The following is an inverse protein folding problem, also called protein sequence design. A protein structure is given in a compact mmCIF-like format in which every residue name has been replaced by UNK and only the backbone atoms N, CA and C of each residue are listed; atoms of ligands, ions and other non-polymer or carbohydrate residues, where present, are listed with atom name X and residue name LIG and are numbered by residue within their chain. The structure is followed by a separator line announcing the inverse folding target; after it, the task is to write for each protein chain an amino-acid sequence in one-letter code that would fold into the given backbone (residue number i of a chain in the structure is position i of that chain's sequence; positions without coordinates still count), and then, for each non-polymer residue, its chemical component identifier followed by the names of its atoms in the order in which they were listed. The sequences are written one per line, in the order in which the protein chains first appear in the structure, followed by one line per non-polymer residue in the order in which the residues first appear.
data_IF_012625880998
#
_entry.id   IF_012625880998
#
_cell.length_a   1.000
_cell.length_b   1.000
_cell.length_c   1.000
_cell.angle_alpha   90.00
_cell.angle_beta   90.00
_cell.angle_gamma   90.00
#
_symmetry.space_group_name_H-M   'P 1'
#
loop_
_entity.id
_entity.type
_entity.pdbx_description
1 polymer ?
#
# COMPACT_ATOMS: atom_id res chain seq x y z
N UNK A 1 -10.24 -12.97 47.35
CA UNK A 1 -9.26 -14.20 46.91
C UNK A 1 -9.10 -13.89 45.86
N UNK A 2 -7.77 -13.30 45.78
CA UNK A 2 -7.19 -13.15 44.24
C UNK A 2 -7.00 -14.64 43.77
N UNK A 3 -7.36 -14.22 42.33
CA UNK A 3 -6.84 -15.20 41.30
C UNK A 3 -5.69 -14.73 39.93
N UNK A 4 -4.52 -13.98 40.50
CA UNK A 4 -3.89 -14.08 39.32
C UNK A 4 -3.80 -14.80 38.23
N UNK A 5 -4.17 -14.62 36.83
CA UNK A 5 -3.95 -15.04 35.93
C UNK A 5 -2.46 -14.19 35.02
N UNK A 6 -1.67 -15.10 35.43
CA UNK A 6 0.13 -14.44 34.99
C UNK A 6 0.42 -15.41 33.51
N UNK A 7 -0.20 -14.58 32.45
CA UNK A 7 0.32 -15.00 31.43
C UNK A 7 1.86 -14.75 31.03
N UNK A 8 2.82 -15.77 30.97
CA UNK A 8 4.44 -16.10 31.01
C UNK A 8 4.83 -15.36 29.78
N UNK A 9 5.56 -14.60 30.33
CA UNK A 9 6.49 -13.77 28.99
C UNK A 9 7.68 -15.26 28.28
N UNK A 10 7.58 -15.93 27.71
CA UNK A 10 8.31 -16.84 26.88
C UNK A 10 9.54 -15.89 25.71
N UNK A 11 10.72 -15.73 26.42
CA UNK A 11 11.61 -15.12 25.36
C UNK A 11 11.64 -16.30 24.34
N UNK A 12 11.48 -16.08 22.76
CA UNK A 12 11.59 -16.60 21.78
C UNK A 12 13.17 -17.18 21.16
N UNK A 13 13.55 -18.32 21.79
CA UNK A 13 14.93 -18.56 21.14
C UNK A 13 14.25 -19.12 19.53
N UNK A 14 14.87 -18.95 18.51
CA UNK A 14 14.78 -19.64 16.69
C UNK A 14 13.72 -20.81 16.72
N UNK A 15 12.77 -20.10 16.04
CA UNK A 15 12.39 -21.15 14.64
C UNK A 15 11.87 -19.72 13.35
N UNK A 16 12.52 -20.62 12.24
CA UNK A 16 12.51 -20.49 11.10
C UNK A 16 11.76 -19.04 10.48
N UNK A 17 12.69 -18.45 9.60
CA UNK A 17 12.15 -17.14 9.03
C UNK A 17 12.65 -17.80 7.21
N UNK A 18 11.24 -17.39 6.52
CA UNK A 18 11.29 -17.69 5.37
C UNK A 18 10.29 -17.02 4.30
N UNK A 19 8.71 -16.61 4.74
CA UNK A 19 8.13 -16.08 3.21
C UNK A 19 7.60 -15.10 2.85
N UNK A 20 6.97 -14.28 3.68
CA UNK A 20 6.39 -12.91 3.28
C UNK A 20 7.61 -12.23 3.00
N UNK A 21 8.70 -12.21 3.39
CA UNK A 21 9.97 -10.78 3.43
C UNK A 21 10.58 -11.43 2.15
N UNK A 22 10.56 -12.38 1.40
CA UNK A 22 11.62 -12.51 0.27
C UNK A 22 10.89 -12.18 -0.87
N UNK A 23 9.14 -11.44 -0.66
CA UNK A 23 8.80 -11.07 -1.57
C UNK A 23 8.75 -9.34 -1.77
N UNK A 24 8.51 -8.72 -0.35
CA UNK A 24 9.29 -7.54 0.11
C UNK A 24 10.54 -6.89 -0.50
N UNK A 25 11.87 -8.21 -0.54
CA UNK A 25 13.07 -8.08 -0.82
C UNK A 25 13.22 -8.31 -2.66
N UNK A 26 12.31 -8.75 -2.64
CA UNK A 26 12.00 -8.92 -4.25
C UNK A 26 11.42 -7.53 -4.98
N UNK A 27 11.03 -6.85 -4.35
CA UNK A 27 10.24 -5.59 -4.29
C UNK A 27 11.13 -4.60 -4.35
N UNK A 28 11.68 -4.71 -3.48
CA UNK A 28 12.98 -3.95 -3.15
C UNK A 28 13.89 -4.20 -3.92
N UNK A 29 14.43 -5.27 -4.28
CA UNK A 29 15.37 -5.78 -5.60
C UNK A 29 14.60 -5.46 -6.97
N UNK A 30 13.76 -5.35 -7.19
CA UNK A 30 13.01 -4.53 -8.10
C UNK A 30 13.52 -3.47 -8.19
N UNK A 31 13.15 -2.48 -7.15
CA UNK A 31 13.11 -1.20 -7.30
C UNK A 31 14.50 -0.65 -7.83
N UNK A 32 15.72 -1.25 -7.08
CA UNK A 32 17.04 -0.88 -7.10
C UNK A 32 17.62 -1.90 -8.50
N UNK A 33 17.52 -2.85 -8.87
CA UNK A 33 17.52 -3.19 -10.34
C UNK A 33 17.26 -2.10 -11.41
N UNK A 34 15.91 -2.44 -11.45
CA UNK A 34 15.17 -1.53 -13.11
C UNK A 34 14.93 -0.05 -12.65
N UNK A 35 15.01 0.46 -11.04
CA UNK A 35 15.38 2.16 -11.10
C UNK A 35 16.63 2.45 -11.83
N UNK A 36 17.53 1.93 -12.03
CA UNK A 36 18.99 2.15 -12.31
C UNK A 36 18.80 1.93 -14.24
N UNK A 37 18.36 1.47 -14.12
CA UNK A 37 17.99 1.06 -16.21
C UNK A 37 17.99 2.22 -17.05
N UNK A 38 17.53 3.18 -16.24
CA UNK A 38 17.10 4.28 -17.17
C UNK A 38 18.56 5.55 -17.63
N UNK A 39 19.19 5.27 -18.00
CA UNK A 39 20.02 6.28 -19.10
C UNK A 39 19.30 6.59 -20.65
N UNK A 40 19.14 8.13 -20.54
CA UNK A 40 18.40 8.65 -21.67
C UNK A 40 17.65 7.92 -23.10
N UNK A 41 16.90 7.67 -23.38
CA UNK A 41 16.39 7.82 -24.49
C UNK A 41 14.83 8.42 -24.66
N UNK A 42 15.12 9.56 -25.54
CA UNK A 42 13.48 9.70 -25.90
C UNK A 42 13.30 9.37 -26.91
N UNK A 43 12.21 8.68 -26.19
CA UNK A 43 11.40 8.06 -27.49
C UNK A 43 9.89 8.86 -27.92
N UNK A 44 9.51 9.13 -28.66
CA UNK A 44 8.53 10.02 -29.47
C UNK A 44 7.13 9.01 -29.56
N UNK A 45 6.15 9.27 -28.90
CA UNK A 45 5.03 8.97 -28.60
C UNK A 45 4.34 8.56 -29.85
N UNK A 46 4.06 7.60 -30.59
CA UNK A 46 2.99 7.18 -31.90
C UNK A 46 1.89 6.94 -31.41
N UNK A 47 0.92 8.05 -30.74
CA UNK A 47 -0.14 8.06 -30.89
C UNK A 47 -1.12 7.60 -32.14
N UNK A 48 -1.60 6.21 -31.68
CA UNK A 48 -2.37 5.52 -32.58
C UNK A 48 -4.05 6.37 -32.68
N UNK A 49 -3.89 6.89 -33.99
CA UNK A 49 -5.28 7.59 -34.06
C UNK A 49 -6.99 6.73 -33.87
N UNK A 50 -7.11 5.94 -33.66
CA UNK A 50 -8.42 5.05 -33.61
C UNK A 50 -8.49 4.17 -32.54
N UNK A 51 -9.08 4.97 -31.30
CA UNK A 51 -9.71 4.18 -30.55
C UNK A 51 -10.84 5.27 -29.71
N UNK A 52 -12.08 5.92 -30.40
CA UNK A 52 -12.91 6.55 -30.10
C UNK A 52 -14.43 5.95 -29.25
N UNK A 53 -14.35 4.77 -29.40
CA UNK A 53 -15.37 4.21 -28.26
C UNK A 53 -14.88 3.61 -26.91
N UNK A 54 -16.18 4.29 -25.65
CA UNK A 54 -15.61 4.14 -24.48
C UNK A 54 -14.35 4.33 -23.34
N UNK A 55 -13.61 5.16 -23.47
CA UNK A 55 -12.26 5.59 -22.89
C UNK A 55 -12.55 5.52 -21.65
N UNK A 56 -12.04 4.64 -21.15
CA UNK A 56 -12.33 4.98 -19.26
C UNK A 56 -11.84 5.98 -19.01
N UNK A 57 -12.11 7.04 -17.77
CA UNK A 57 -11.81 8.17 -17.26
C UNK A 57 -10.88 7.73 -16.58
N UNK A 58 -9.13 8.75 -16.79
CA UNK A 58 -8.33 8.14 -15.82
C UNK A 58 -8.09 9.51 -14.75
N UNK A 59 -7.12 8.99 -14.01
CA UNK A 59 -6.91 7.73 -13.52
C UNK A 59 -8.41 6.97 -13.17
N UNK A 60 -8.55 5.32 -13.55
CA UNK A 60 -9.15 4.19 -13.12
C UNK A 60 -9.37 4.45 -11.52
N UNK A 61 -10.80 5.14 -10.92
CA UNK A 61 -11.19 5.05 -9.68
C UNK A 61 -11.32 3.70 -8.91
N UNK A 62 -10.31 4.05 -8.08
CA UNK A 62 -10.53 2.79 -6.40
C UNK A 62 -11.71 2.22 -6.49
N UNK A 63 -11.87 0.80 -6.71
CA UNK A 63 -13.18 0.13 -6.39
C UNK A 63 -13.94 -0.17 -4.97
N UNK A 64 -14.86 0.65 -3.95
CA UNK A 64 -14.91 0.21 -2.78
C UNK A 64 -16.24 -0.85 -3.06
N UNK A 65 -16.40 -1.50 -2.01
CA UNK A 65 -17.22 -2.74 -1.52
C UNK A 65 -18.21 -2.01 -0.35
N UNK A 66 -19.52 -2.52 -0.47
CA UNK A 66 -20.49 -2.22 0.48
C UNK A 66 -20.40 -2.75 2.29
N UNK A 67 -19.34 -3.84 2.30
CA UNK A 67 -18.58 -4.39 3.46
C UNK A 67 -17.28 -5.15 3.00
N UNK A 68 -16.33 -5.47 4.08
CA UNK A 68 -15.27 -6.22 4.51
C UNK A 68 -15.54 -7.51 4.31
N UNK A 69 -15.02 -8.47 3.06
CA UNK A 69 -15.06 -9.70 3.70
C UNK A 69 -13.71 -10.69 4.59
N UNK A 70 -14.38 -11.07 5.20
CA UNK A 70 -13.50 -12.16 6.20
C UNK A 70 -12.18 -12.50 5.72
N UNK A 71 -11.11 -12.07 6.20
CA UNK A 71 -10.13 -13.12 5.48
C UNK A 71 -10.43 -14.99 5.16
N UNK A 72 -9.58 -15.08 3.94
CA UNK A 72 -9.62 -16.27 3.73
C UNK A 72 -8.33 -17.20 4.86
N UNK A 73 -9.08 -18.34 5.38
CA UNK A 73 -8.17 -18.76 6.54
C UNK A 73 -6.52 -19.38 5.65
N UNK A 74 -6.39 -19.37 4.30
CA UNK A 74 -5.25 -19.23 3.67
C UNK A 74 -3.90 -18.21 3.76
N UNK A 75 -4.70 -16.82 4.18
CA UNK A 75 -4.05 -15.35 4.19
C UNK A 75 -3.76 -15.75 6.01
N UNK A 76 -2.70 -16.06 6.69
CA UNK A 76 -2.10 -16.24 7.61
C UNK A 76 -0.78 -15.00 7.56
N UNK A 77 -1.37 -14.18 8.75
CA UNK A 77 -0.07 -12.83 8.79
C UNK A 77 1.23 -13.35 9.72
N UNK A 78 2.65 -13.56 9.48
CA UNK A 78 3.06 -13.97 10.45
C UNK A 78 3.35 -12.72 11.68
N UNK A 79 3.22 -11.58 11.62
CA UNK A 79 2.99 -10.43 12.78
C UNK A 79 1.40 -10.57 12.52
N UNK A 80 0.61 -10.57 13.53
CA UNK A 80 -0.30 -9.44 13.84
C UNK A 80 -0.60 -8.46 13.28
N UNK A 81 -1.76 -8.23 12.48
CA UNK A 81 -2.21 -6.81 12.57
C UNK A 81 -2.76 -6.18 13.39
N UNK A 82 -2.11 -5.11 13.41
CA UNK A 82 -3.02 -3.66 14.82
C UNK A 82 -3.24 -4.12 16.24
N UNK A 83 -1.44 -5.10 16.93
CA UNK A 83 -1.58 -6.10 17.88
C UNK A 83 -2.08 -5.14 19.16
N UNK A 84 -1.54 -3.91 18.90
CA UNK A 84 -2.47 -2.95 20.28
C UNK A 84 -3.55 -2.00 19.78
N UNK A 85 -4.36 -2.61 18.51
CA UNK A 85 -5.65 -2.25 18.71
C UNK A 85 -6.84 -2.14 19.43
N UNK A 86 -7.75 -2.07 19.88
CA UNK A 86 -8.85 -2.60 20.20
C UNK A 86 -9.02 -3.78 19.61
N UNK A 87 -10.02 -4.42 20.05
CA UNK A 87 -10.45 -5.48 19.11
C UNK A 87 -11.75 -5.70 18.67
N UNK A 88 -12.43 -5.13 18.86
CA UNK A 88 -14.10 -4.43 18.41
C UNK A 88 -13.42 -3.04 17.40
N UNK A 89 -12.32 -2.94 17.60
CA UNK A 89 -12.16 -1.67 16.37
C UNK A 89 -12.26 -0.30 17.23
N UNK A 90 -12.80 -0.17 17.99
CA UNK A 90 -13.02 1.09 18.91
C UNK A 90 -12.43 2.06 19.03
N UNK A 91 -13.33 3.52 18.54
CA UNK A 91 -12.31 4.60 18.34
C UNK A 91 -13.13 5.19 19.90
N UNK A 92 -12.28 5.62 20.59
CA UNK A 92 -12.65 6.61 21.69
C UNK A 92 -13.40 7.74 21.45
N UNK A 93 -14.45 7.99 22.25
CA UNK A 93 -15.48 8.86 21.92
C UNK A 93 -14.63 10.38 22.95
N UNK A 94 -14.71 11.54 22.16
CA UNK A 94 -13.75 13.03 22.96
C UNK A 94 -14.76 13.45 23.19
N UNK A 95 -14.73 14.45 24.27
CA UNK A 95 -15.86 15.47 24.79
C UNK A 95 -15.95 16.53 23.42
N UNK A 96 -16.77 17.21 23.07
CA UNK A 96 -17.10 17.82 21.89
C UNK A 96 -15.96 19.02 21.88
N UNK A 97 -16.08 19.58 23.14
CA UNK A 97 -15.35 21.41 23.75
C UNK A 97 -14.22 20.77 23.75
N UNK A 98 -13.09 19.55 23.88
CA UNK A 98 -11.64 18.83 23.61
C UNK A 98 -11.17 19.60 22.52
N UNK A 99 -9.99 19.91 22.65
CA UNK A 99 -9.31 20.61 21.48
C UNK A 99 -7.67 19.42 21.15
N UNK A 100 -8.11 18.79 20.06
CA UNK A 100 -6.74 17.60 19.99
C UNK A 100 -5.89 17.88 18.76
N UNK A 101 -5.11 18.10 19.52
CA UNK A 101 -3.42 17.89 18.33
C UNK A 101 -3.53 17.11 17.79
N UNK A 102 -3.56 17.78 16.37
CA UNK A 102 -3.03 16.15 14.94
C UNK A 102 -1.48 16.23 14.51
N UNK A 103 -0.83 15.26 14.50
CA UNK A 103 -0.09 15.26 13.95
C UNK A 103 0.71 14.19 12.93
N UNK A 104 1.40 14.90 11.90
CA UNK A 104 1.90 14.29 10.81
C UNK A 104 2.66 13.36 11.70
N UNK A 105 3.06 11.86 11.53
CA UNK A 105 3.65 10.54 11.66
C UNK A 105 4.16 10.04 10.42
N UNK A 106 5.73 10.05 10.38
CA UNK A 106 6.56 9.36 9.09
C UNK A 106 7.56 8.44 9.85
N UNK A 107 7.83 7.19 9.63
CA UNK A 107 8.97 6.39 9.95
C UNK A 107 9.41 5.25 8.93
N UNK A 108 10.95 5.39 8.89
CA UNK A 108 11.17 4.22 8.07
C UNK A 108 10.53 2.70 7.90
N UNK A 109 9.67 2.24 6.33
CA UNK A 109 9.43 1.20 6.57
C UNK A 109 10.57 0.08 6.88
N UNK A 110 9.87 -0.92 7.99
CA UNK A 110 10.63 -2.15 8.28
C UNK A 110 11.94 -1.39 9.17
N UNK A 111 11.73 -0.45 9.48
CA UNK A 111 12.23 -0.11 11.16
C UNK A 111 13.56 -1.33 11.77
N UNK A 112 12.46 -2.15 12.41
CA UNK A 112 12.89 -3.35 13.42
C UNK A 112 13.67 -4.20 12.89
N UNK A 113 13.63 -4.14 11.31
CA UNK A 113 14.69 -5.27 10.66
C UNK A 113 15.61 -4.54 9.85
N UNK A 114 15.86 -3.26 9.59
CA UNK A 114 16.72 -2.70 8.29
C UNK A 114 17.40 -1.08 9.05
N UNK A 115 16.74 -0.81 10.35
CA UNK A 115 17.03 0.27 10.84
C UNK A 115 16.69 1.76 9.96
N UNK A 116 17.64 2.64 10.23
CA UNK A 116 17.52 3.88 9.39
C UNK A 116 17.56 3.35 7.64
N UNK A 117 18.55 2.32 7.05
CA UNK A 117 18.10 2.22 5.98
C UNK A 117 17.34 2.46 4.89
N UNK A 118 16.04 2.25 5.03
CA UNK A 118 15.16 2.55 4.27
C UNK A 118 14.75 3.90 3.88
N UNK A 119 14.84 5.00 5.15
CA UNK A 119 14.87 6.00 5.56
C UNK A 119 15.81 6.88 4.37
N UNK A 120 16.92 6.36 4.31
CA UNK A 120 18.24 6.75 3.25
C UNK A 120 17.49 6.86 1.69
N UNK A 121 16.21 5.95 1.46
CA UNK A 121 15.79 5.98 0.68
C UNK A 121 14.29 6.57 0.34
N UNK A 122 14.06 7.15 1.53
CA UNK A 122 12.59 7.97 1.39
C UNK A 122 11.38 7.37 1.23
N UNK A 123 11.73 5.49 1.63
CA UNK A 123 10.71 4.56 2.30
C UNK A 123 9.99 4.93 3.39
N UNK A 124 9.31 5.56 3.60
CA UNK A 124 8.66 5.66 4.61
C UNK A 124 6.85 5.12 5.12
N UNK A 125 6.24 5.05 6.17
CA UNK A 125 5.36 4.66 6.82
C UNK A 125 4.64 5.56 7.26
N UNK A 126 3.67 5.82 7.03
CA UNK A 126 2.59 7.31 7.46
C UNK A 126 1.80 6.79 7.99
N UNK A 127 1.46 7.70 9.31
CA UNK A 127 0.47 7.71 10.26
C UNK A 127 0.05 8.97 10.58
N UNK A 128 -1.34 9.09 11.68
CA UNK A 128 -1.62 10.07 12.37
C UNK A 128 -1.63 10.17 13.73
N UNK A 129 -1.08 11.26 14.63
CA UNK A 129 -1.41 11.10 15.55
C UNK A 129 -2.44 11.94 16.12
N UNK A 130 -3.04 11.19 17.41
CA UNK A 130 -3.89 12.92 17.68
C UNK A 130 -3.67 12.97 19.51
N UNK A 131 -3.45 14.25 19.89
CA UNK A 131 -3.28 14.76 21.49
C UNK A 131 -4.22 15.15 21.91
N UNK A 132 -5.60 14.66 23.17
CA UNK A 132 -6.28 15.29 23.75
C UNK A 132 -5.71 16.43 24.49
N UNK A 133 -6.11 18.01 24.12
CA UNK A 133 -5.79 18.73 25.56
C UNK A 133 -6.28 18.84 26.87
N UNK A 134 -7.51 18.12 26.85
CA UNK A 134 -8.22 17.94 27.95
C UNK A 134 -7.62 16.89 28.67
N UNK A 135 -7.25 15.61 28.39
CA UNK A 135 -7.21 14.17 29.08
C UNK A 135 -5.77 13.78 28.90
N UNK A 136 -4.99 14.79 27.97
CA UNK A 136 -3.61 14.72 27.95
C UNK A 136 -3.52 13.01 27.65
N UNK A 137 -4.68 11.91 26.66
CA UNK A 137 -4.80 10.88 26.25
C UNK A 137 -3.94 11.49 24.85
N UNK A 138 -2.84 10.03 24.42
CA UNK A 138 -2.52 10.42 22.96
C UNK A 138 -2.86 9.29 21.95
N UNK A 139 -3.21 9.00 20.84
CA UNK A 139 -3.47 8.01 19.99
C UNK A 139 -2.94 8.22 18.45
N UNK A 140 -2.88 6.68 18.41
CA UNK A 140 -1.63 6.66 16.30
C UNK A 140 -3.00 5.83 15.52
N UNK A 141 -3.35 6.41 14.86
CA UNK A 141 -4.24 5.87 13.33
C UNK A 141 -3.45 5.56 11.93
N UNK A 142 -3.42 4.63 11.63
CA UNK A 142 -2.71 3.88 10.59
C UNK A 142 -3.18 3.33 9.63
N UNK A 143 -3.33 2.79 8.41
CA UNK A 143 -3.66 2.23 7.89
C UNK A 143 -2.45 1.58 6.91
N UNK A 144 -2.88 0.17 7.04
CA UNK A 144 -1.63 -0.94 6.57
C UNK A 144 -1.82 -2.21 5.98
N UNK A 145 -1.29 -3.37 5.39
CA UNK A 145 -1.62 -4.49 4.91
C UNK A 145 -1.91 -5.38 6.61
N UNK A 146 -2.62 -6.01 6.09
CA UNK A 146 -3.12 -7.35 7.19
C UNK A 146 -1.76 -8.48 7.33
N UNK A 147 -1.57 -8.45 5.92
CA UNK A 147 -0.99 -9.73 5.42
C UNK A 147 0.65 -9.24 5.10
N UNK A 148 1.24 -7.63 5.63
CA UNK A 148 2.23 -7.54 5.02
C UNK A 148 2.24 -7.21 3.53
N UNK A 149 3.20 -6.20 3.32
CA UNK A 149 3.39 -5.41 1.83
C UNK A 149 3.30 -6.81 0.71
N UNK A 150 4.44 -7.44 0.87
CA UNK A 150 4.61 -8.72 -0.63
C UNK A 150 3.48 -9.22 -0.78
N UNK A 151 2.53 -9.54 0.12
CA UNK A 151 1.00 -10.31 -0.17
C UNK A 151 -0.17 -9.42 -0.80
N UNK A 152 0.05 -8.21 -0.64
CA UNK A 152 -0.63 -7.32 -1.30
C UNK A 152 -0.52 -6.81 -2.30
N UNK A 153 0.89 -6.99 -3.01
CA UNK A 153 1.65 -6.09 -4.39
C UNK A 153 2.01 -7.83 -5.02
N UNK A 154 2.12 -8.73 -4.77
CA UNK A 154 1.91 -10.11 -5.66
C UNK A 154 1.10 -11.27 -4.94
N UNK A 155 0.36 -11.77 -5.72
CA UNK A 155 -0.50 -12.57 -5.87
C UNK A 155 0.25 -14.39 -5.14
N UNK A 156 -0.59 -14.85 -4.78
CA UNK A 156 0.12 -16.78 -4.28
C UNK A 156 -0.37 -17.73 -5.50
N UNK A 157 0.56 -18.15 -5.86
CA UNK A 157 -0.09 -19.12 -6.70
C UNK A 157 -0.01 -20.72 -5.90
N UNK A 158 -1.33 -20.95 -6.18
CA UNK A 158 -2.00 -22.21 -5.33
C UNK A 158 -2.54 -23.68 -6.31
N UNK A 159 -1.77 -24.39 -5.52
CA UNK A 159 -2.15 -25.41 -6.34
C UNK A 159 -3.64 -26.04 -6.50
N UNK A 160 -4.29 -26.34 -7.69
CA UNK A 160 -5.98 -26.63 -7.38
C UNK A 160 -6.32 -25.31 -8.08
N UNK A 161 -5.53 -24.19 -7.97
CA UNK A 161 -6.36 -22.52 -8.78
C UNK A 161 -6.00 -22.41 -9.69
N UNK A 162 -7.42 -22.12 -10.67
CA UNK A 162 -6.31 -21.71 -12.02
C UNK A 162 -6.12 -19.92 -12.00
N UNK A 163 -6.97 -19.44 -11.25
CA UNK A 163 -6.32 -18.06 -10.73
C UNK A 163 -5.34 -17.51 -9.83
N UNK A 164 -4.23 -17.03 -10.02
CA UNK A 164 -3.49 -16.39 -8.69
C UNK A 164 -4.34 -15.13 -7.41
N UNK A 165 -4.28 -16.24 -6.31
CA UNK A 165 -5.38 -15.87 -4.70
C UNK A 165 -4.39 -14.89 -4.49
N UNK A 166 -4.88 -13.71 -4.01
CA UNK A 166 -4.42 -12.65 -3.48
C UNK A 166 -4.91 -12.40 -1.76
N UNK A 167 -3.63 -12.38 -0.87
CA UNK A 167 -4.11 -11.84 0.21
C UNK A 167 -3.46 -10.29 0.86
N UNK A 168 -4.41 -9.50 -0.24
CA UNK A 168 -3.97 -8.16 -0.31
C UNK A 168 -5.01 -7.00 0.51
N UNK A 169 -5.70 -7.43 1.51
CA UNK A 169 -6.36 -6.82 2.55
C UNK A 169 -5.51 -5.75 3.39
N UNK A 170 -5.97 -4.62 3.35
CA UNK A 170 -5.50 -3.21 3.96
C UNK A 170 -6.58 -2.92 4.78
N UNK A 171 -6.66 -2.37 6.26
CA UNK A 171 -7.28 -1.64 7.12
C UNK A 171 -6.27 -0.35 7.83
N UNK A 172 -7.42 0.28 8.42
CA UNK A 172 -7.36 0.91 9.39
C UNK A 172 -6.85 0.19 11.18
N UNK A 173 -5.93 1.34 11.77
CA UNK A 173 -5.86 0.82 12.78
C UNK A 173 -5.49 1.23 13.81
N UNK A 174 -6.05 1.60 14.71
CA UNK A 174 -6.21 2.26 15.76
C UNK A 174 -5.43 2.15 17.61
N UNK A 175 -4.72 2.55 17.55
CA UNK A 175 -4.63 2.18 19.70
C UNK A 175 -4.08 3.19 20.27
N UNK A 176 -3.73 3.25 21.80
CA UNK A 176 -3.29 4.19 22.18
C UNK A 176 -2.14 4.22 22.50
N UNK A 177 -1.70 5.83 22.87
CA UNK A 177 -0.05 6.14 22.64
C UNK A 177 0.38 6.94 21.19
N UNK A 178 1.66 7.76 21.62
CA UNK A 178 2.14 7.98 20.35
C UNK A 178 3.72 7.70 20.97
N UNK A 179 4.49 6.25 20.12
CA UNK A 179 5.60 6.27 20.41
C UNK A 179 6.50 7.32 20.23
N UNK A 180 6.89 8.09 20.71
CA UNK A 180 7.35 9.70 20.28
C UNK A 180 9.04 9.17 19.52
N UNK A 181 9.05 7.97 20.37
CA UNK A 181 10.70 7.51 19.75
C UNK A 181 10.78 6.90 18.75
N UNK A 182 9.87 5.86 18.47
CA UNK A 182 10.08 5.57 17.37
C UNK A 182 9.83 6.90 16.01
N UNK A 183 8.65 7.98 15.93
CA UNK A 183 8.85 8.69 15.06
C UNK A 183 9.31 9.98 15.28
N UNK A 184 10.44 9.65 15.88
CA UNK A 184 11.33 10.98 15.83
C UNK A 184 12.62 10.71 15.87
N UNK A 185 13.11 9.16 16.38
CA UNK A 185 14.34 9.23 15.77
C UNK A 185 15.07 9.24 14.61
N UNK A 186 14.02 8.62 14.13
CA UNK A 186 14.25 8.46 12.26
C UNK A 186 13.21 8.41 10.97
N UNK A 187 12.42 9.44 12.25
CA UNK A 187 11.23 9.73 11.14
C UNK A 187 11.19 11.31 11.74
N UNK A 188 9.70 11.15 10.92
CA UNK A 188 9.14 13.04 11.09
C UNK A 188 7.88 12.75 12.24
N UNK A 189 7.65 13.31 13.29
CA UNK A 189 6.52 13.81 13.82
C UNK A 189 6.13 15.42 14.26
N UNK A 190 5.46 15.71 13.62
CA UNK A 190 5.41 17.21 13.21
C UNK A 190 3.58 17.70 13.60
N UNK A 191 3.13 18.38 14.80
CA UNK A 191 1.83 18.77 14.95
C UNK A 191 1.34 19.70 13.57
N UNK A 192 0.44 19.10 12.56
CA UNK A 192 -0.08 19.64 11.42
C UNK A 192 -1.13 20.46 11.50
N UNK A 193 -2.15 20.14 12.40
CA UNK A 193 -3.55 21.04 12.83
C UNK A 193 -3.58 20.77 14.22
N UNK A 194 -4.84 21.58 14.64
CA UNK A 194 -5.69 21.59 15.95
C UNK A 194 -7.32 21.07 15.18
N UNK A 195 -8.27 20.07 15.87
CA UNK A 195 -9.41 19.70 15.67
C UNK A 195 -10.13 19.96 17.09
N UNK A 196 -11.53 20.05 17.02
CA UNK A 196 -12.62 19.92 18.18
C UNK A 196 -12.38 18.08 18.28
N UNK A 197 -12.87 17.90 19.60
CA UNK A 197 -13.68 16.43 19.61
C UNK A 197 -14.64 16.51 19.02
N UNK A 198 -15.62 17.40 18.81
CA UNK A 198 -16.70 16.70 17.62
C UNK A 198 -16.28 16.15 16.54
N UNK A 199 -14.88 17.17 15.73
CA UNK A 199 -15.12 17.13 15.43
C UNK A 199 -13.75 15.53 14.77
N UNK A 200 -13.29 15.52 15.63
CA UNK A 200 -12.52 13.89 15.72
C UNK A 200 -13.40 12.87 16.11
N UNK A 201 -14.65 12.74 16.59
CA UNK A 201 -15.56 12.24 16.77
C UNK A 201 -16.25 11.97 15.27
N UNK A 202 -16.81 13.19 14.69
CA UNK A 202 -17.37 12.54 13.05
C UNK A 202 -16.43 12.19 12.23
N UNK A 203 -15.09 11.82 12.46
CA UNK A 203 -13.93 11.59 11.94
C UNK A 203 -13.66 9.89 12.38
N UNK A 204 -14.40 9.53 13.24
CA UNK A 204 -14.36 7.94 14.07
C UNK A 204 -14.94 7.51 13.14
N UNK A 205 -16.02 7.84 13.01
CA UNK A 205 -16.96 7.44 11.83
C UNK A 205 -16.96 7.30 10.59
N UNK A 206 -16.01 8.43 10.11
CA UNK A 206 -15.95 8.22 8.85
C UNK A 206 -15.17 7.06 8.60
N UNK A 207 -13.92 7.27 9.40
CA UNK A 207 -12.75 6.18 9.64
C UNK A 207 -13.67 4.63 9.63
N UNK A 208 -14.20 4.25 9.78
CA UNK A 208 -15.29 3.22 10.04
C UNK A 208 -15.96 3.11 8.82
N UNK A 209 -16.60 3.88 8.38
CA UNK A 209 -16.50 3.45 6.98
C UNK A 209 -15.80 3.48 5.99
N UNK A 210 -14.88 4.17 6.07
CA UNK A 210 -13.80 3.94 4.88
C UNK A 210 -12.91 2.15 4.81
N UNK A 211 -13.22 2.13 6.30
CA UNK A 211 -12.39 1.00 6.27
C UNK A 211 -13.20 -0.10 5.79
N UNK A 212 -14.79 -0.10 6.17
CA UNK A 212 -15.33 -1.31 5.57
C UNK A 212 -16.04 -1.44 4.43
N UNK A 213 -15.53 -0.24 3.52
CA UNK A 213 -15.54 0.09 2.15
C UNK A 213 -14.29 -0.06 0.95
N UNK A 214 -13.17 0.16 2.00
CA UNK A 214 -11.93 0.51 1.52
C UNK A 214 -11.17 -0.66 1.71
N UNK A 215 -11.04 -1.87 1.42
CA UNK A 215 -10.64 -3.30 1.89
C UNK A 215 -9.48 -3.60 0.93
N UNK A 216 -8.49 -3.37 0.10
CA UNK A 216 -7.45 -3.81 -0.65
C UNK A 216 -6.38 -2.89 -0.78
N UNK A 217 -5.35 -3.49 -0.50
CA UNK A 217 -4.23 -2.45 -1.08
C UNK A 217 -3.60 -2.12 -1.94
N UNK A 218 -3.55 -1.45 -2.50
CA UNK A 218 -2.18 -1.35 -4.01
C UNK A 218 -1.39 -0.41 -3.22
N UNK A 219 -0.60 -1.38 -4.01
CA UNK A 219 1.18 -0.98 -3.95
C UNK A 219 1.03 0.55 -5.11
N UNK A 220 1.07 0.08 -6.38
CA UNK A 220 1.32 1.07 -7.50
C UNK A 220 0.90 1.96 -7.69
N UNK A 221 1.32 2.87 -8.06
CA UNK A 221 0.79 4.32 -8.54
C UNK A 221 1.48 4.23 -9.80
N UNK A 222 0.52 4.03 -11.17
CA UNK A 222 1.09 3.91 -12.54
C UNK A 222 0.26 4.89 -13.36
N UNK A 223 1.87 5.76 -13.95
CA UNK A 223 1.96 6.79 -14.68
C UNK A 223 2.07 6.60 -15.83
N UNK A 224 2.09 7.45 -16.70
CA UNK A 224 2.35 8.24 -18.46
C UNK A 224 4.12 8.46 -18.39
N UNK A 225 4.51 8.78 -17.38
CA UNK A 225 5.75 9.66 -17.36
C UNK A 225 6.05 10.33 -16.02
N UNK A 226 7.32 10.65 -15.31
CA UNK A 226 8.02 11.30 -14.79
C UNK A 226 7.44 13.00 -14.52
N UNK A 227 6.86 13.62 -15.67
CA UNK A 227 6.34 14.86 -15.46
C UNK A 227 5.09 15.03 -14.67
N UNK A 228 5.75 16.59 -13.96
CA UNK A 228 4.20 16.67 -12.93
C UNK A 228 2.79 16.61 -13.68
N UNK A 229 2.46 17.00 -14.94
CA UNK A 229 1.38 16.96 -15.89
C UNK A 229 0.99 15.13 -16.09
N UNK A 230 2.08 14.26 -16.80
CA UNK A 230 2.23 12.77 -17.37
C UNK A 230 0.49 12.36 -16.12
N UNK A 231 -0.29 11.75 -17.25
CA UNK A 231 -1.44 10.85 -17.04
C UNK A 231 -0.79 10.32 -15.87
N UNK A 232 -2.09 9.86 -14.76
CA UNK A 232 -2.50 9.39 -14.08
C UNK A 232 -2.79 7.98 -14.79
N UNK A 233 -2.93 6.35 -14.62
CA UNK A 233 -3.24 5.34 -15.01
C UNK A 233 -4.42 4.81 -14.02
N UNK A 234 -3.30 4.59 -12.64
CA UNK A 234 -3.99 3.89 -11.51
C UNK A 234 -3.33 4.90 -10.39
N UNK A 235 -3.96 5.06 -9.22
CA UNK A 235 -3.36 5.19 -7.73
C UNK A 235 -3.44 4.36 -6.97
N UNK A 236 -2.45 4.37 -6.03
CA UNK A 236 -1.90 3.79 -5.42
C UNK A 236 -3.04 3.83 -4.07
N UNK A 237 -3.32 2.86 -3.37
CA UNK A 237 -4.40 2.46 -1.61
C UNK A 237 -3.54 2.26 -0.72
N UNK A 238 -2.96 3.16 -0.29
CA UNK A 238 -1.83 3.12 0.78
C UNK A 238 -1.82 3.81 2.01
N UNK A 239 -0.91 3.42 2.94
CA UNK A 239 -1.04 4.33 4.01
C UNK A 239 -1.18 5.84 3.56
N UNK A 240 -0.05 6.23 2.95
CA UNK A 240 -0.03 7.78 2.58
C UNK A 240 -1.05 8.18 1.77
N UNK A 241 -2.00 7.41 1.49
CA UNK A 241 -3.39 8.06 0.81
C UNK A 241 -4.50 7.69 2.31
N UNK A 242 -3.96 6.82 2.84
CA UNK A 242 -5.19 6.65 3.81
C UNK A 242 -4.81 8.52 4.55
N UNK A 243 -3.65 8.34 5.06
CA UNK A 243 -3.39 10.10 6.31
C UNK A 243 -4.10 11.11 4.86
N UNK A 244 -3.73 11.44 3.71
CA UNK A 244 -4.12 12.48 3.10
C UNK A 244 -5.70 12.43 2.71
N UNK A 245 -6.52 11.36 2.52
CA UNK A 245 -8.16 11.30 2.63
C UNK A 245 -8.48 11.60 3.90
N UNK A 246 -7.91 11.25 5.24
CA UNK A 246 -7.70 11.70 6.67
C UNK A 246 -7.97 13.33 6.98
N UNK A 247 -7.34 13.28 6.19
CA UNK A 247 -6.50 15.22 6.59
C UNK A 247 -7.80 16.06 5.81
N UNK A 248 -7.78 15.75 4.54
CA UNK A 248 -8.90 16.10 3.85
C UNK A 248 -10.03 16.04 4.38
N UNK A 249 -10.57 15.42 5.07
CA UNK A 249 -11.73 14.84 5.42
C UNK A 249 -11.36 15.39 6.88
N UNK A 250 -10.52 15.90 7.71
CA UNK A 250 -10.81 16.36 8.88
C UNK A 250 -10.88 18.43 8.40
N UNK A 251 -10.13 18.31 7.45
CA UNK A 251 -10.68 20.05 6.91
C UNK A 251 -11.76 19.65 6.54
N UNK A 252 -12.44 19.21 5.94
CA UNK A 252 -14.14 19.25 5.63
C UNK A 252 -15.04 19.66 6.88
N UNK A 253 -14.37 19.07 7.83
CA UNK A 253 -15.22 18.28 8.79
C UNK A 253 -15.08 19.93 10.49
N UNK A 254 -14.19 20.95 9.42
CA UNK A 254 -13.48 21.97 10.08
C UNK A 254 -12.33 21.86 10.87
N UNK A 255 -11.40 21.35 10.72
CA UNK A 255 -9.81 21.24 11.72
C UNK A 255 -9.05 22.19 10.96
N UNK A 256 -8.51 22.66 11.72
CA UNK A 256 -7.35 24.13 11.00
C UNK A 256 -5.93 23.53 10.90
N UNK A 257 -5.65 23.11 9.39
CA UNK A 257 -4.60 23.10 9.13
C UNK A 257 -3.35 24.07 9.04
N UNK A 258 -1.92 23.70 9.99
CA UNK A 258 -1.05 25.39 10.03
C UNK A 258 -0.69 25.48 8.35
N UNK A 259 -0.70 26.60 8.21
CA UNK A 259 -0.67 26.92 6.44
C UNK A 259 0.87 27.02 6.38
N UNK A 260 1.37 26.61 4.92
CA UNK A 260 2.66 26.67 4.89
C UNK A 260 3.72 25.49 4.62
N UNK A 261 2.82 24.42 5.49
CA UNK A 261 3.96 22.92 5.67
C UNK A 261 3.47 22.19 4.68
N UNK A 262 4.85 21.59 3.98
CA UNK A 262 4.97 21.45 3.29
C UNK A 262 5.49 19.64 3.43
N UNK A 263 4.57 18.88 3.04
CA UNK A 263 4.46 17.20 3.56
C UNK A 263 5.01 16.74 2.62
N UNK A 264 5.78 15.37 2.11
CA UNK A 264 6.18 14.79 1.43
C UNK A 264 5.48 13.49 2.03
N UNK A 265 5.36 12.46 0.88
CA UNK A 265 5.23 11.30 0.43
C UNK A 265 5.44 9.94 -0.17
N UNK A 266 5.93 8.79 0.19
CA UNK A 266 6.63 8.23 -0.34
C UNK A 266 5.64 7.50 -1.59
N UNK A 267 5.97 7.18 -2.97
CA UNK A 267 5.20 6.58 -3.98
C UNK A 267 5.92 5.72 -4.81
N UNK A 268 5.51 4.47 -4.70
CA UNK A 268 6.08 3.92 -5.99
C UNK A 268 5.66 3.66 -7.14
N UNK A 269 6.29 4.32 -8.06
CA UNK A 269 5.36 4.37 -9.70
C UNK A 269 6.18 3.51 -10.41
N UNK A 270 5.04 2.86 -11.16
CA UNK A 270 5.41 2.43 -12.72
C UNK A 270 4.74 3.32 -13.93
N UNK A 271 6.16 2.96 -14.61
CA UNK A 271 6.03 3.91 -15.82
C UNK A 271 5.42 2.96 -17.24
N UNK A 272 4.19 3.39 -18.24
CA UNK A 272 4.00 2.80 -19.12
C UNK A 272 3.32 3.90 -19.81
N UNK A 273 2.70 3.00 -21.29
CA UNK A 273 1.73 3.73 -22.31
C UNK A 273 0.47 3.40 -21.72
N UNK A 274 -0.46 3.40 -22.85
CA UNK A 274 -1.59 3.43 -22.25
C UNK A 274 -2.11 1.99 -21.62
N UNK A 275 -2.58 1.39 -20.48
CA UNK A 275 -3.13 0.03 -20.13
C UNK A 275 -4.12 -0.40 -20.57
N UNK A 276 -4.21 -1.64 -21.05
CA UNK A 276 -5.06 -2.42 -21.34
C UNK A 276 -5.90 -3.26 -20.34
N UNK A 277 -6.92 -3.47 -20.45
CA UNK A 277 -7.89 -4.20 -19.46
C UNK A 277 -8.31 -5.33 -20.35
N UNK A 278 -7.59 -6.82 -20.10
CA UNK A 278 -7.47 -7.79 -19.76
C UNK A 278 -8.75 -8.69 -19.82
N UNK A 279 -9.60 -8.20 -18.61
CA UNK A 279 -10.47 -9.22 -17.27
C UNK A 279 -10.31 -9.41 -16.66
N UNK A 280 -11.60 -9.71 -16.14
CA UNK A 280 -11.33 -10.48 -14.36
C UNK A 280 -11.23 -12.15 -14.62
N UNK A 281 -11.32 -12.82 -13.07
CA UNK A 281 -10.53 -13.79 -12.88
C UNK A 281 -11.71 -15.21 -13.71
N UNK A 282 -13.17 -14.95 -13.47
CA UNK A 282 -14.00 -15.72 -14.12
C UNK A 282 -13.23 -15.53 -15.74
N UNK A 283 -13.41 -14.33 -16.51
CA UNK A 283 -13.01 -14.42 -17.83
C UNK A 283 -11.37 -15.04 -17.81
N UNK A 284 -10.75 -14.76 -17.38
CA UNK A 284 -9.75 -14.99 -17.69
C UNK A 284 -9.28 -16.75 -17.34
N UNK A 285 -9.16 -16.93 -16.11
CA UNK A 285 -8.98 -18.47 -15.67
C UNK A 285 -10.03 -19.71 -15.50
N UNK A 286 -11.41 -18.80 -16.00
CA UNK A 286 -12.60 -19.90 -15.77
C UNK A 286 -13.18 -20.21 -17.19
N UNK A 287 -12.40 -20.05 -18.40
CA UNK A 287 -12.88 -19.33 -19.75
C UNK A 287 -11.69 -20.95 -20.26
N UNK A 288 -12.79 -21.87 -21.40
CA UNK A 288 -11.78 -23.12 -22.28
C UNK A 288 -11.34 -22.56 -23.49
N UNK A 289 -11.40 -21.37 -23.90
CA UNK A 289 -10.95 -20.61 -25.13
C UNK A 289 -9.33 -20.42 -24.94
N UNK A 290 -8.86 -20.92 -26.42
CA UNK A 290 -7.23 -21.00 -26.55
C UNK A 290 -6.49 -19.67 -26.18
N UNK A 291 -7.41 -18.13 -26.72
CA UNK A 291 -6.77 -16.98 -26.03
C UNK A 291 -6.85 -17.03 -24.66
N UNK A 292 -7.77 -17.50 -23.90
CA UNK A 292 -7.88 -16.97 -22.49
C UNK A 292 -7.22 -18.06 -21.52
N UNK A 293 -6.63 -19.35 -22.53
CA UNK A 293 -5.71 -20.63 -21.51
C UNK A 293 -4.33 -19.77 -22.10
N UNK A 294 -3.79 -19.23 -22.99
CA UNK A 294 -3.00 -19.00 -23.43
C UNK A 294 -2.41 -17.11 -22.13
N UNK A 295 -3.15 -16.45 -22.09
CA UNK A 295 -3.40 -15.17 -21.23
C UNK A 295 -3.10 -15.79 -20.00
N UNK A 296 -4.15 -16.99 -19.34
CA UNK A 296 -3.42 -17.35 -17.85
C UNK A 296 -2.91 -17.63 -17.92
N UNK A 297 -1.80 -18.37 -18.74
CA UNK A 297 -1.19 -19.04 -18.86
C UNK A 297 0.58 -17.99 -18.50
N UNK A 298 0.49 -17.04 -19.21
CA UNK A 298 1.56 -15.82 -19.39
C UNK A 298 1.40 -15.20 -18.40
N UNK A 299 0.07 -14.67 -17.14
CA UNK A 299 0.04 -14.10 -16.03
C UNK A 299 0.21 -14.83 -14.93
N UNK A 300 0.44 -16.53 -14.87
CA UNK A 300 0.89 -17.37 -13.98
C UNK A 300 2.07 -16.83 -14.61
N UNK A 301 2.76 -16.91 -15.47
CA UNK A 301 4.56 -17.58 -15.65
C UNK A 301 4.98 -15.77 -15.15
N UNK A 302 4.19 -14.61 -15.24
CA UNK A 302 5.07 -13.81 -14.70
C UNK A 302 4.68 -13.17 -13.18
N UNK A 303 3.94 -13.92 -12.77
CA UNK A 303 4.10 -13.79 -11.30
C UNK A 303 4.36 -15.21 -10.25
N UNK A 304 5.00 -16.05 -11.18
CA UNK A 304 5.81 -17.21 -10.92
C UNK A 304 7.17 -16.77 -10.28
N UNK A 305 7.80 -15.32 -10.64
CA UNK A 305 8.88 -14.58 -10.22
C UNK A 305 8.59 -13.77 -9.13
N UNK A 306 7.48 -13.64 -8.52
CA UNK A 306 7.14 -12.95 -7.29
C UNK A 306 6.54 -13.95 -6.22
N UNK A 307 6.82 -14.85 -6.40
CA UNK A 307 6.60 -16.19 -5.22
C UNK A 307 7.50 -16.18 -4.21
N UNK A 308 6.92 -16.15 -2.38
CA UNK A 308 7.24 -16.22 -1.63
C UNK A 308 8.44 -17.16 -1.04
N UNK A 309 8.65 -18.26 -1.13
CA UNK A 309 9.36 -19.40 -0.69
C UNK A 309 9.98 -19.18 -2.29
N UNK A 310 11.39 -18.83 -1.73
CA UNK A 310 12.37 -19.09 -2.69
C UNK A 310 13.72 -19.41 -2.12
N UNK A 311 14.74 -20.33 -2.63
CA UNK A 311 16.23 -20.35 -2.21
C UNK A 311 16.90 -18.87 -2.77
N UNK A 312 17.89 -18.83 -2.55
CA UNK A 312 18.54 -17.73 -2.61
C UNK A 312 18.81 -17.65 -4.24
N UNK A 313 19.17 -18.72 -5.21
CA UNK A 313 19.65 -18.77 -6.10
C UNK A 313 18.10 -18.64 -7.08
N UNK A 314 17.00 -19.12 -6.58
CA UNK A 314 15.82 -19.20 -7.36
C UNK A 314 15.46 -17.69 -6.97
N UNK A 315 15.46 -16.54 -5.86
CA UNK A 315 15.73 -15.22 -5.93
C UNK A 315 16.38 -14.77 -6.98
N UNK A 316 17.44 -15.04 -7.11
CA UNK A 316 18.56 -14.35 -8.48
C UNK A 316 17.69 -14.85 -9.24
N UNK A 317 17.47 -15.69 -9.63
CA UNK A 317 17.01 -15.96 -11.17
C UNK A 317 15.45 -15.70 -11.23
N UNK A 318 14.51 -14.88 -10.03
CA UNK A 318 13.38 -14.30 -10.19
C UNK A 318 13.96 -13.15 -10.81
N UNK A 319 14.59 -11.82 -9.93
CA UNK A 319 15.01 -11.26 -10.25
C UNK A 319 14.98 -10.75 -11.81
N UNK A 320 16.27 -11.46 -11.86
CA UNK A 320 16.53 -11.48 -13.68
C UNK A 320 15.58 -11.87 -14.56
N UNK A 321 14.53 -12.60 -14.37
CA UNK A 321 13.33 -13.10 -15.04
C UNK A 321 12.51 -11.67 -15.08
N UNK A 322 12.10 -11.15 -13.98
CA UNK A 322 11.16 -10.25 -13.24
C UNK A 322 11.92 -8.71 -14.16
N UNK A 323 13.33 -8.50 -14.34
CA UNK A 323 14.18 -7.89 -15.25
C UNK A 323 13.56 -8.19 -16.76
N UNK A 324 13.93 -8.94 -17.12
CA UNK A 324 13.57 -9.70 -18.60
C UNK A 324 12.04 -9.30 -18.88
N UNK A 325 11.43 -9.38 -17.98
CA UNK A 325 9.54 -9.59 -18.36
C UNK A 325 9.63 -7.60 -18.37
N UNK A 326 10.19 -7.18 -17.60
CA UNK A 326 9.67 -5.52 -17.57
C UNK A 326 10.02 -4.54 -18.31
N UNK A 327 11.81 -4.77 -18.54
CA UNK A 327 12.60 -3.69 -18.31
C UNK A 327 13.10 -4.17 -20.22
N UNK A 328 13.14 -5.70 -20.53
CA UNK A 328 13.67 -6.13 -21.89
C UNK A 328 12.32 -7.07 -22.85
N UNK A 329 11.34 -6.66 -22.47
CA UNK A 329 9.85 -7.33 -22.78
C UNK A 329 8.96 -6.65 -22.78
N UNK A 330 9.13 -5.78 -22.13
CA UNK A 330 8.11 -4.31 -21.86
C UNK A 330 6.68 -4.64 -21.38
N UNK A 331 6.43 -5.44 -20.53
CA UNK A 331 5.28 -6.45 -20.03
C UNK A 331 4.91 -6.35 -18.17
N UNK A 332 4.19 -6.15 -18.17
CA UNK A 332 3.56 -5.97 -16.31
C UNK A 332 2.58 -6.15 -16.63
N UNK A 333 2.12 -7.22 -15.72
CA UNK A 333 0.74 -7.45 -15.51
C UNK A 333 -0.05 -6.92 -14.13
N UNK A 334 -0.90 -5.84 -13.57
CA UNK A 334 -1.36 -5.16 -13.09
C UNK A 334 -2.60 -5.96 -12.59
N UNK A 335 -2.91 -6.08 -11.17
CA UNK A 335 -4.25 -6.28 -10.91
C UNK A 335 -4.88 -5.09 -9.69
N UNK A 336 -5.88 -4.67 -10.23
CA UNK A 336 -7.01 -3.21 -9.77
C UNK A 336 -8.34 -3.45 -10.30
N UNK A 337 -9.10 -3.65 -8.67
CA UNK A 337 -10.41 -3.78 -9.07
C UNK A 337 -10.73 -4.93 -9.09
N UNK A 338 -10.00 -6.05 -8.84
CA UNK A 338 -10.23 -7.23 -8.97
C UNK A 338 -10.02 -7.60 -10.42
N UNK A 339 -9.70 -7.01 -11.21
CA UNK A 339 -9.40 -7.49 -12.71
C UNK A 339 -7.77 -7.26 -13.50
N UNK A 340 -7.45 -7.82 -14.24
CA UNK A 340 -5.91 -7.87 -15.08
C UNK A 340 -6.23 -6.86 -16.39
N UNK A 341 -4.82 -5.89 -16.04
CA UNK A 341 -4.43 -4.96 -16.90
C UNK A 341 -3.05 -5.34 -17.12
N UNK A 342 -2.96 -4.86 -18.36
CA UNK A 342 -1.65 -5.26 -19.00
C UNK A 342 -1.15 -3.62 -19.43
N UNK A 343 0.24 -3.78 -18.90
CA UNK A 343 1.01 -2.26 -18.86
C UNK A 343 2.05 -2.25 -20.08
N UNK A 344 2.14 -1.86 -20.85
CA UNK A 344 3.29 -1.65 -21.60
C UNK A 344 3.86 -0.66 -21.19
N UNK A 345 5.06 -1.26 -20.75
CA UNK A 345 6.37 -0.70 -19.70
C UNK A 345 7.11 0.60 -20.80
N UNK A 346 7.47 1.32 -20.09
CA UNK A 346 8.67 2.16 -20.68
C UNK A 346 9.27 2.83 -19.63
N UNK A 347 10.92 2.96 -20.15
CA UNK A 347 11.82 4.12 -19.07
C UNK A 347 10.78 5.11 -18.24
N UNK A 348 11.51 5.69 -16.92
CA UNK A 348 12.65 4.99 -16.34
C UNK A 348 11.90 3.63 -15.46
N UNK A 349 10.98 2.61 -16.04
CA UNK A 349 9.85 1.95 -15.88
C UNK A 349 9.38 1.31 -14.49
N UNK A 350 10.49 1.87 -13.36
CA UNK A 350 10.38 1.64 -11.88
C UNK A 350 10.76 2.81 -11.61
N UNK A 351 10.26 3.49 -10.15
CA UNK A 351 10.62 4.48 -9.26
C UNK A 351 10.51 4.62 -8.05
N UNK A 352 11.09 5.09 -6.82
CA UNK A 352 10.68 5.17 -5.87
C UNK A 352 10.52 7.08 -5.80
N UNK A 353 9.74 7.68 -5.78
CA UNK A 353 9.82 9.22 -5.47
C UNK A 353 9.15 9.46 -4.18
N UNK A 354 9.70 10.62 -3.05
CA UNK A 354 9.37 11.45 -2.46
C UNK A 354 8.30 12.92 -3.07
N UNK A 355 7.56 12.61 -2.72
CA UNK A 355 6.38 14.10 -4.08
C UNK A 355 5.68 14.80 -2.61
N UNK A 356 5.94 15.93 -3.27
CA UNK A 356 5.17 16.87 -2.31
C UNK A 356 3.44 16.72 -2.49
N UNK A 357 3.00 16.72 -1.24
CA UNK A 357 1.55 17.03 -1.43
C UNK A 357 1.07 17.57 -0.02
N UNK A 358 0.79 19.15 -0.71
CA UNK A 358 0.34 19.97 0.73
C UNK A 358 -0.77 19.76 1.21
N UNK A 359 -0.77 20.39 2.84
CA UNK A 359 -1.87 19.68 3.41
C UNK A 359 -3.26 20.53 2.86
N UNK A 360 -4.22 20.04 3.27
CA UNK A 360 -5.59 20.89 2.41
C UNK A 360 -6.11 22.18 3.35
#
# INVERSE_FOLDING_TARGET
MDMDVTIGVTPWRGQVLGGCWLQSALLFALLMVIGHAGARATWADSADPDDLVNKPHWPVPYRRVNFRPTPDPFCQARYTFCPDGDPGGSIPAMAPEDVLEVFLLKAPVWEFKFGDLLGKFNIMHDAIGFRSALTGHAFTLEWYELFQLGNCTFPHLRAGLNAPFWCNQGAACFYAGLDERHWRENGTMLKVAEATGETFNNLAKWVRHDNDTGVYYETWTVRSGEEPNATSWFESYDCSRFVQRTYRRLAELGAMFKPGLRTHYTRLNLYCGQPHLLGNASTIFGTASKEAIKLAKEIRSFYTNFQPNQSLLGLLMSVLNAYGEVVLQHRFFLYYNSEYWFLPMKPPFVSVTYEEAPLP
#
